data_IF_554105841637
#
_entry.id   IF_554105841637
#
_cell.length_a   1.000
_cell.length_b   1.000
_cell.length_c   1.000
_cell.angle_alpha   90.00
_cell.angle_beta   90.00
_cell.angle_gamma   90.00
#
_symmetry.space_group_name_H-M   'P 1'
#
loop_
_entity.id
_entity.type
_entity.pdbx_description
1 polymer ?
#
# COMPACT_ATOMS: atom_id res chain seq x y z
N UNK A 1 -18.77 19.31 -14.70
CA UNK A 1 -18.41 18.02 -13.95
C UNK A 1 -19.33 17.63 -12.90
N UNK A 2 -20.93 17.60 -12.56
CA UNK A 2 -21.77 17.36 -11.47
C UNK A 2 -21.22 16.49 -11.07
N UNK A 3 -20.63 16.64 -9.84
CA UNK A 3 -20.06 15.70 -8.63
C UNK A 3 -21.33 14.93 -8.29
N UNK A 4 -21.45 13.69 -8.41
CA UNK A 4 -22.40 13.12 -7.55
C UNK A 4 -22.05 12.37 -6.45
N UNK A 5 -23.43 13.41 -5.63
CA UNK A 5 -23.58 13.13 -3.60
C UNK A 5 -22.84 11.49 -3.84
N UNK A 6 -21.57 11.09 -2.57
CA UNK A 6 -21.78 9.79 -3.19
C UNK A 6 -21.63 9.42 -1.56
N UNK A 7 -22.49 9.08 -1.45
CA UNK A 7 -23.06 8.71 0.01
C UNK A 7 -23.25 6.90 0.30
N UNK A 8 -23.25 6.56 1.39
CA UNK A 8 -23.34 5.02 1.85
C UNK A 8 -24.32 4.77 2.80
N UNK A 9 -24.48 3.54 2.83
CA UNK A 9 -25.66 2.89 3.95
C UNK A 9 -24.66 2.37 4.70
N UNK A 10 -24.51 3.40 6.08
CA UNK A 10 -24.28 2.72 7.16
C UNK A 10 -25.52 1.67 8.21
N UNK A 11 -26.77 2.01 8.26
CA UNK A 11 -27.89 1.25 9.16
C UNK A 11 -28.60 2.08 8.39
N UNK A 12 -29.44 1.85 10.11
CA UNK A 12 -30.79 2.60 10.60
C UNK A 12 -31.31 2.97 12.05
N UNK A 13 -31.67 3.89 12.33
CA UNK A 13 -31.87 4.25 13.92
C UNK A 13 -33.71 4.84 13.63
N UNK A 14 -34.29 4.33 14.49
CA UNK A 14 -36.02 4.82 14.10
C UNK A 14 -36.25 5.05 13.86
N UNK A 15 -36.32 4.25 12.81
CA UNK A 15 -36.83 4.08 11.17
C UNK A 15 -36.32 5.10 10.12
N UNK A 16 -35.05 5.99 10.65
CA UNK A 16 -34.35 6.78 9.84
C UNK A 16 -33.04 5.89 9.21
N UNK A 17 -32.82 6.39 8.05
CA UNK A 17 -31.70 5.49 7.66
C UNK A 17 -30.58 6.39 7.57
N UNK A 18 -29.04 5.57 8.10
CA UNK A 18 -27.97 6.44 8.51
C UNK A 18 -27.33 6.29 7.25
N UNK A 19 -26.86 7.19 6.71
CA UNK A 19 -26.06 7.12 5.92
C UNK A 19 -24.40 8.12 5.88
N UNK A 20 -23.31 8.19 5.35
CA UNK A 20 -22.11 8.58 5.32
C UNK A 20 -21.77 9.45 3.96
N UNK A 21 -21.55 10.72 4.03
CA UNK A 21 -21.24 11.37 2.78
C UNK A 21 -19.61 11.35 2.23
N UNK A 22 -19.09 10.37 1.34
CA UNK A 22 -17.78 10.52 0.66
C UNK A 22 -18.22 11.68 0.02
N UNK A 23 -17.90 12.79 0.24
CA UNK A 23 -17.68 13.39 -0.94
C UNK A 23 -17.25 14.92 -0.30
N UNK A 24 -17.29 16.53 -1.18
CA UNK A 24 -16.83 17.13 -0.61
C UNK A 24 -17.01 18.00 0.32
N UNK A 25 -18.98 17.68 0.62
CA UNK A 25 -19.33 18.07 2.33
C UNK A 25 -18.42 17.74 3.55
N UNK A 26 -17.46 16.91 3.43
CA UNK A 26 -16.93 16.61 4.24
C UNK A 26 -15.04 16.87 4.00
N UNK A 27 -14.30 17.68 4.84
CA UNK A 27 -12.71 17.87 4.69
C UNK A 27 -12.01 16.92 4.74
N UNK A 28 -12.44 15.87 5.54
CA UNK A 28 -11.93 14.37 5.38
C UNK A 28 -12.72 13.18 5.48
N UNK A 29 -12.33 12.66 4.54
CA UNK A 29 -13.32 10.87 4.50
C UNK A 29 -12.64 10.05 5.25
N UNK A 30 -11.86 10.46 6.07
CA UNK A 30 -11.35 9.32 6.67
C UNK A 30 -12.43 8.66 7.59
N UNK A 31 -12.36 7.24 7.60
CA UNK A 31 -13.57 6.56 8.49
C UNK A 31 -12.55 5.69 8.96
N UNK A 32 -12.73 4.79 10.15
CA UNK A 32 -12.35 4.06 11.53
C UNK A 32 -13.08 3.11 11.65
N UNK A 33 -13.01 1.72 11.09
CA UNK A 33 -14.18 0.83 11.56
C UNK A 33 -13.88 -0.45 12.60
N UNK A 34 -14.23 0.17 13.45
CA UNK A 34 -13.65 -0.68 14.72
C UNK A 34 -14.95 -2.04 15.82
N UNK A 35 -14.15 -3.20 15.61
CA UNK A 35 -14.95 -4.48 16.01
C UNK A 35 -14.57 -5.61 16.36
N UNK A 36 -14.56 -6.54 17.08
CA UNK A 36 -13.97 -7.90 17.01
C UNK A 36 -14.13 -8.78 16.13
N UNK A 37 -13.42 -9.80 15.99
CA UNK A 37 -13.51 -11.07 15.17
C UNK A 37 -14.85 -11.29 14.79
N UNK A 38 -15.50 -11.69 13.76
CA UNK A 38 -17.11 -11.62 13.47
C UNK A 38 -18.07 -10.74 13.80
N UNK A 39 -17.46 -9.58 14.14
CA UNK A 39 -18.61 -8.33 14.19
C UNK A 39 -19.00 -7.59 12.77
N UNK A 40 -18.77 -8.70 11.66
CA UNK A 40 -19.45 -7.87 10.46
C UNK A 40 -18.67 -6.93 9.76
N UNK A 41 -16.99 -6.70 10.20
CA UNK A 41 -16.09 -5.27 9.61
C UNK A 41 -16.42 -5.70 7.93
N UNK A 42 -15.87 -6.95 7.64
CA UNK A 42 -15.82 -7.37 6.19
C UNK A 42 -17.26 -6.69 5.25
N UNK A 43 -17.91 -7.55 5.72
CA UNK A 43 -19.47 -7.30 5.96
C UNK A 43 -19.96 -6.01 5.62
N UNK A 44 -19.60 -4.82 6.56
CA UNK A 44 -20.14 -3.71 6.22
C UNK A 44 -18.86 -2.54 5.10
N UNK A 45 -17.69 -3.13 4.77
CA UNK A 45 -17.10 -2.59 4.08
C UNK A 45 -17.65 -3.45 2.67
N UNK A 46 -17.59 -3.91 2.46
CA UNK A 46 -18.46 -4.68 1.27
C UNK A 46 -19.34 -3.81 0.63
N UNK A 47 -20.45 -3.81 1.82
CA UNK A 47 -21.36 -2.41 1.28
C UNK A 47 -21.28 -0.98 1.16
N UNK A 48 -20.31 -1.28 1.79
CA UNK A 48 -19.94 0.51 1.14
C UNK A 48 -19.16 0.64 0.09
N UNK A 49 -18.72 -0.40 -0.06
CA UNK A 49 -17.72 -0.65 -1.52
C UNK A 49 -18.66 -0.83 -2.80
N UNK A 50 -19.55 -1.43 -2.52
CA UNK A 50 -20.90 -1.39 -3.58
C UNK A 50 -21.65 -0.11 -3.56
N UNK A 51 -21.94 0.75 -3.00
CA UNK A 51 -22.40 2.05 -2.76
C UNK A 51 -21.45 3.21 -3.22
N UNK A 52 -19.80 3.30 -3.12
CA UNK A 52 -19.24 3.88 -3.53
C UNK A 52 -18.70 3.33 -4.90
N UNK A 53 -18.93 2.75 -5.68
CA UNK A 53 -18.82 1.74 -7.30
C UNK A 53 -20.31 2.30 -8.02
N UNK A 54 -21.50 2.66 -7.26
CA UNK A 54 -22.80 3.19 -7.72
C UNK A 54 -22.79 4.41 -8.53
N UNK A 55 -21.42 5.25 -7.62
CA UNK A 55 -21.76 5.97 -7.57
C UNK A 55 -20.48 6.63 -8.72
N UNK A 56 -20.15 5.74 -8.93
CA UNK A 56 -18.88 5.65 -10.40
C UNK A 56 -17.64 6.02 -10.14
N UNK A 57 -17.58 5.80 -7.98
CA UNK A 57 -15.79 5.66 -8.15
C UNK A 57 -15.46 4.51 -8.09
N UNK A 58 -14.25 4.35 -7.64
CA UNK A 58 -13.17 3.46 -7.48
C UNK A 58 -12.77 3.10 -5.87
N UNK A 59 -12.55 1.92 -6.17
CA UNK A 59 -11.73 1.54 -4.63
C UNK A 59 -10.49 0.83 -5.12
N UNK A 60 -9.42 0.98 -4.11
CA UNK A 60 -8.12 0.25 -3.60
C UNK A 60 -8.52 -0.10 -2.27
N UNK A 61 -8.22 -1.74 -2.21
CA UNK A 61 -8.19 -2.30 -1.03
C UNK A 61 -7.11 -3.06 -0.80
N UNK A 62 -6.76 -3.29 0.46
CA UNK A 62 -5.13 -4.10 0.46
C UNK A 62 -5.81 -4.60 1.87
N UNK A 63 -5.59 -6.35 0.73
CA UNK A 63 -6.12 -7.54 1.29
C UNK A 63 -5.23 -8.47 2.48
N UNK A 64 -4.77 -7.90 3.51
CA UNK A 64 -4.06 -8.24 4.56
C UNK A 64 -4.15 -9.63 5.43
N UNK A 65 -5.74 -9.94 5.05
CA UNK A 65 -6.21 -11.07 5.71
C UNK A 65 -6.72 -12.25 5.30
N UNK A 66 -6.83 -11.59 3.84
CA UNK A 66 -7.42 -12.85 2.69
C UNK A 66 -8.78 -13.07 3.10
N UNK A 67 -9.06 -11.85 3.86
CA UNK A 67 -10.98 -11.72 3.80
C UNK A 67 -11.53 -11.29 2.57
N UNK A 68 -10.80 -11.14 1.69
CA UNK A 68 -11.54 -10.04 0.35
C UNK A 68 -11.88 -11.20 -0.44
N UNK A 69 -11.43 -12.33 -0.55
CA UNK A 69 -11.60 -13.35 -1.27
C UNK A 69 -13.28 -14.12 -1.25
N UNK A 70 -13.52 -13.78 0.16
CA UNK A 70 -15.05 -13.99 0.34
C UNK A 70 -16.23 -13.08 0.14
N UNK A 71 -15.98 -12.22 -0.82
CA UNK A 71 -16.70 -11.27 -0.86
C UNK A 71 -17.36 -11.71 -2.32
N UNK A 72 -18.41 -12.71 -2.45
CA UNK A 72 -18.88 -13.35 -3.87
C UNK A 72 -19.67 -12.28 -4.28
N UNK A 73 -20.66 -11.16 -3.70
CA UNK A 73 -21.24 -10.25 -4.35
C UNK A 73 -20.36 -8.84 -5.45
N UNK A 74 -19.36 -8.51 -5.05
CA UNK A 74 -18.42 -8.39 -5.60
C UNK A 74 -17.74 -8.74 -6.78
N UNK A 75 -17.30 -9.79 -6.66
CA UNK A 75 -16.09 -10.67 -7.42
C UNK A 75 -16.34 -10.52 -8.59
N UNK A 76 -17.38 -9.97 -9.49
CA UNK A 76 -17.27 -9.59 -10.96
C UNK A 76 -16.74 -8.26 -11.55
N UNK A 77 -16.65 -7.12 -10.56
CA UNK A 77 -16.32 -5.87 -10.41
C UNK A 77 -15.14 -5.75 -10.02
N UNK A 78 -14.63 -6.80 -9.36
CA UNK A 78 -13.30 -6.78 -8.65
C UNK A 78 -12.03 -7.72 -9.58
N UNK A 79 -10.51 -6.78 -9.49
CA UNK A 79 -9.86 -7.43 -10.00
C UNK A 79 -8.98 -7.79 -9.25
N UNK A 80 -8.37 -9.17 -8.54
CA UNK A 80 -7.02 -9.29 -7.68
C UNK A 80 -6.08 -9.07 -8.27
N UNK A 81 -4.93 -8.45 -7.66
CA UNK A 81 -3.78 -8.51 -8.10
C UNK A 81 -2.62 -9.32 -6.84
N UNK A 82 -2.17 -9.74 -6.99
CA UNK A 82 -1.65 -11.17 -6.01
C UNK A 82 -0.16 -10.06 -6.20
N UNK A 83 -0.10 -9.42 -4.82
CA UNK A 83 1.16 -8.51 -5.01
C UNK A 83 2.90 -9.20 -4.89
N UNK A 84 2.14 -10.39 -4.57
CA UNK A 84 3.61 -11.66 -5.13
C UNK A 84 3.96 -11.78 -6.30
N UNK A 85 2.83 -11.72 -7.10
CA UNK A 85 3.10 -12.46 -8.61
C UNK A 85 3.33 -11.33 -9.64
N UNK A 86 2.45 -10.71 -8.98
CA UNK A 86 2.36 -9.26 -9.79
C UNK A 86 3.02 -7.94 -9.27
N UNK A 87 4.14 -7.60 -9.39
CA UNK A 87 5.10 -6.34 -8.83
C UNK A 87 5.08 -5.27 -9.56
N UNK A 88 3.97 -5.51 -10.68
CA UNK A 88 4.10 -4.02 -11.11
C UNK A 88 4.05 -2.99 -10.85
N UNK A 89 3.52 -2.80 -9.44
CA UNK A 89 2.90 -1.69 -8.49
C UNK A 89 4.63 -1.66 -7.68
N UNK A 90 5.32 -1.11 -7.54
CA UNK A 90 6.33 -0.76 -6.50
C UNK A 90 6.39 0.84 -5.36
N UNK A 91 6.83 0.69 -4.39
CA UNK A 91 6.41 1.90 -3.61
C UNK A 91 7.80 2.16 -3.16
N UNK A 92 8.83 1.33 -3.80
CA UNK A 92 10.74 1.86 -4.27
C UNK A 92 10.96 2.81 -4.75
N UNK A 93 9.82 3.72 -5.36
CA UNK A 93 10.04 4.39 -6.22
C UNK A 93 9.55 5.97 -5.98
N UNK A 94 10.15 7.04 -6.37
CA UNK A 94 10.51 8.46 -5.83
C UNK A 94 8.97 8.82 -6.44
N UNK A 95 7.74 9.66 -5.76
CA UNK A 95 6.66 10.16 -5.67
C UNK A 95 6.46 11.52 -6.44
N UNK A 96 5.53 11.71 -7.29
CA UNK A 96 5.54 12.66 -7.70
C UNK A 96 4.27 13.55 -7.33
N UNK A 97 4.58 15.11 -6.57
CA UNK A 97 3.39 15.86 -5.86
C UNK A 97 2.22 16.06 -6.81
N UNK A 98 1.08 16.77 -6.71
CA UNK A 98 0.28 17.02 -7.12
C UNK A 98 0.66 17.99 -8.66
N UNK A 99 1.93 18.47 -8.07
CA UNK A 99 2.37 19.72 -9.17
C UNK A 99 3.46 19.26 -10.36
N UNK A 100 3.90 17.67 -10.09
CA UNK A 100 4.28 17.18 -11.06
C UNK A 100 5.92 17.08 -10.53
N UNK A 101 6.18 17.72 -8.84
CA UNK A 101 7.42 17.81 -8.45
C UNK A 101 7.81 16.42 -7.87
N UNK A 102 9.04 15.68 -8.36
CA UNK A 102 9.66 14.70 -8.13
C UNK A 102 10.42 14.87 -6.68
N UNK A 103 9.93 13.55 -5.72
CA UNK A 103 10.53 13.55 -4.52
C UNK A 103 11.97 13.54 -4.34
N UNK A 104 12.08 14.49 -3.00
CA UNK A 104 13.81 14.32 -3.18
C UNK A 104 14.57 13.25 -2.94
N UNK A 105 15.49 13.24 -3.04
CA UNK A 105 16.34 12.13 -2.93
C UNK A 105 16.03 11.83 -1.12
N UNK A 106 16.67 13.05 -0.58
CA UNK A 106 16.33 12.64 1.12
C UNK A 106 15.20 12.56 1.98
N UNK A 107 13.82 12.80 0.98
CA UNK A 107 12.41 12.70 1.64
C UNK A 107 12.04 11.04 1.10
N UNK A 108 12.74 10.75 0.23
CA UNK A 108 12.58 9.52 -0.26
C UNK A 108 13.36 8.31 0.21
N UNK A 109 14.47 9.23 1.07
CA UNK A 109 15.27 7.88 2.02
C UNK A 109 14.97 7.52 3.50
N UNK A 110 14.42 8.75 3.39
CA UNK A 110 13.72 8.88 5.09
C UNK A 110 12.47 8.11 4.78
N UNK A 111 11.69 8.52 4.19
CA UNK A 111 10.18 7.73 3.95
C UNK A 111 10.51 5.73 3.77
N UNK A 112 11.54 5.32 3.30
CA UNK A 112 11.61 3.88 2.85
C UNK A 112 12.43 3.65 3.82
N UNK A 113 13.40 4.38 4.32
CA UNK A 113 13.77 4.35 5.92
C UNK A 113 13.28 3.22 7.39
N UNK A 114 12.23 4.74 7.19
CA UNK A 114 11.10 4.54 8.42
C UNK A 114 10.00 3.54 8.31
N UNK A 115 9.81 3.36 7.23
CA UNK A 115 8.93 2.11 6.72
C UNK A 115 9.37 0.73 7.30
N UNK A 116 10.90 0.45 6.49
CA UNK A 116 11.24 -0.69 6.85
C UNK A 116 11.67 -1.15 8.21
N UNK A 117 12.39 0.08 8.67
CA UNK A 117 12.92 0.34 9.68
C UNK A 117 12.11 -0.34 10.84
N UNK A 118 10.61 0.82 10.70
CA UNK A 118 9.44 0.49 11.98
C UNK A 118 8.71 -1.00 11.89
N UNK A 119 8.91 -1.61 10.61
CA UNK A 119 8.26 -3.02 10.45
C UNK A 119 9.62 -3.93 10.71
N UNK A 120 10.68 -3.74 10.69
CA UNK A 120 11.75 -4.68 11.23
C UNK A 120 12.00 -4.52 11.98
N UNK A 121 12.07 -3.61 12.75
CA UNK A 121 12.48 -3.35 14.23
C UNK A 121 14.04 -2.98 14.05
N UNK A 122 14.50 -2.21 13.11
CA UNK A 122 16.06 -2.06 13.36
C UNK A 122 16.37 -0.68 14.45
N UNK A 123 17.73 -1.25 15.00
CA UNK A 123 18.41 -0.13 15.97
C UNK A 123 18.54 1.36 15.36
N UNK A 124 18.82 2.22 16.16
CA UNK A 124 19.09 3.50 15.45
C UNK A 124 20.57 3.48 14.35
N UNK A 125 21.51 2.65 14.98
CA UNK A 125 22.76 2.45 13.78
C UNK A 125 22.19 1.81 12.89
N UNK A 126 21.49 0.51 12.56
CA UNK A 126 20.75 -0.46 11.64
C UNK A 126 20.10 1.16 10.79
N UNK A 127 19.07 1.96 11.30
CA UNK A 127 18.19 2.77 10.49
C UNK A 127 19.50 4.29 9.86
N UNK A 128 20.41 4.74 10.46
CA UNK A 128 21.33 5.49 10.01
C UNK A 128 22.05 4.92 8.71
N UNK A 129 22.22 3.62 8.83
CA UNK A 129 23.05 2.95 7.46
C UNK A 129 22.41 2.44 6.49
N UNK A 130 21.28 2.32 7.11
CA UNK A 130 19.57 1.88 5.48
C UNK A 130 19.94 3.26 5.32
N UNK A 131 19.48 4.40 6.19
CA UNK A 131 19.11 5.86 5.38
C UNK A 131 20.41 6.44 4.57
N UNK A 132 21.50 6.34 5.06
CA UNK A 132 23.07 6.26 4.25
C UNK A 132 22.96 6.00 2.88
N UNK A 133 22.37 4.49 3.02
CA UNK A 133 22.71 3.79 1.89
C UNK A 133 21.69 4.25 0.46
N UNK A 134 20.51 3.83 1.46
CA UNK A 134 19.50 4.35 0.32
C UNK A 134 19.49 5.81 -0.27
N UNK A 135 19.74 7.15 0.42
CA UNK A 135 19.94 8.12 0.32
C UNK A 135 21.72 8.21 -0.76
N UNK A 136 22.54 7.68 -0.96
CA UNK A 136 23.35 7.49 -1.85
C UNK A 136 22.67 6.99 -3.30
N UNK A 137 21.92 5.79 -3.50
CA UNK A 137 21.79 5.13 -4.44
C UNK A 137 19.97 6.26 -5.17
N UNK A 138 19.42 6.59 -4.05
CA UNK A 138 18.31 7.85 -4.66
C UNK A 138 18.71 9.11 -4.90
N UNK A 139 20.14 9.61 -4.85
CA UNK A 139 20.68 10.27 -5.67
C UNK A 139 21.04 10.55 -7.24
N UNK A 140 20.91 9.09 -7.59
CA UNK A 140 21.60 8.28 -8.78
C UNK A 140 20.74 7.84 -9.48
N UNK A 141 19.20 7.09 -8.66
CA UNK A 141 18.65 6.63 -9.24
C UNK A 141 17.02 7.25 -8.70
N UNK A 142 16.17 6.81 -9.72
CA UNK A 142 14.79 7.51 -9.01
C UNK A 142 13.38 6.37 -8.68
N UNK A 143 14.92 4.63 -8.41
CA UNK A 143 13.66 3.69 -7.94
C UNK A 143 14.49 2.43 -7.58
N UNK A 144 14.36 1.99 -6.64
CA UNK A 144 15.14 0.79 -5.75
C UNK A 144 14.19 -0.49 -6.07
N UNK A 145 15.37 -1.73 -6.05
CA UNK A 145 14.51 -2.35 -5.78
C UNK A 145 15.21 -3.53 -4.62
N UNK A 146 15.01 -4.25 -3.44
CA UNK A 146 15.19 -4.56 -2.29
C UNK A 146 16.56 -5.21 -3.07
N UNK A 147 17.32 -5.62 -4.09
CA UNK A 147 18.52 -6.34 -4.29
C UNK A 147 19.31 -5.33 -4.68
N UNK A 148 18.77 -4.19 -5.22
CA UNK A 148 19.83 -2.81 -4.88
C UNK A 148 20.43 -2.46 -3.72
N UNK A 149 19.29 -2.57 -3.00
CA UNK A 149 19.53 -2.11 -1.60
C UNK A 149 20.39 -3.16 -1.16
N UNK A 150 20.31 -4.23 -1.29
CA UNK A 150 21.58 -5.35 -0.15
C UNK A 150 22.44 -5.06 -1.21
N UNK A 151 22.68 -4.98 -2.73
CA UNK A 151 23.99 -4.92 -3.30
C UNK A 151 24.95 -3.56 -2.78
N UNK A 152 24.08 -2.40 -2.22
CA UNK A 152 24.70 -1.23 -1.84
C UNK A 152 24.77 -1.09 -0.59
N UNK A 153 24.46 -2.12 0.16
CA UNK A 153 24.69 -2.37 1.91
C UNK A 153 25.73 -3.57 1.45
N UNK A 154 26.11 -4.19 0.78
CA UNK A 154 27.29 -5.15 0.64
C UNK A 154 28.70 -4.04 1.02
N UNK A 155 28.57 -3.02 -0.20
CA UNK A 155 29.49 -2.12 -0.01
C UNK A 155 29.80 -1.66 1.43
N UNK A 156 29.15 -1.66 1.81
CA UNK A 156 29.15 -0.89 3.17
C UNK A 156 30.22 -2.16 4.57
N UNK A 157 31.25 -1.67 5.17
CA UNK A 157 31.94 -2.73 5.75
C UNK A 157 31.26 -2.26 7.25
N UNK A 158 30.44 -1.71 7.67
CA UNK A 158 29.54 -1.78 8.79
C UNK A 158 28.76 -2.87 9.27
N UNK A 159 29.33 -3.55 10.23
CA UNK A 159 28.49 -4.94 10.88
C UNK A 159 27.10 -4.94 10.91
N UNK A 160 26.40 -3.53 11.10
CA UNK A 160 25.43 -3.32 11.09
C UNK A 160 24.13 -3.33 9.72
N UNK A 161 25.03 -3.36 8.58
CA UNK A 161 24.76 -3.66 7.22
C UNK A 161 24.39 -4.72 7.33
N UNK A 162 25.47 -5.82 7.38
CA UNK A 162 25.13 -7.53 7.46
C UNK A 162 23.92 -7.79 7.95
N UNK A 163 23.67 -7.21 9.14
CA UNK A 163 22.38 -7.59 9.72
C UNK A 163 21.02 -7.03 9.25
N UNK A 164 21.31 -5.43 8.55
CA UNK A 164 20.25 -5.34 7.58
C UNK A 164 19.90 -6.38 6.50
N UNK A 165 20.82 -6.38 5.66
CA UNK A 165 21.07 -7.84 4.96
C UNK A 165 20.68 -8.61 4.78
N UNK A 166 20.28 -9.57 6.21
CA UNK A 166 19.79 -10.81 7.03
C UNK A 166 18.37 -10.53 6.89
N UNK A 167 17.91 -9.28 6.75
CA UNK A 167 16.62 -9.04 7.37
C UNK A 167 15.33 -8.83 6.08
N UNK A 168 16.46 -8.46 5.10
CA UNK A 168 15.97 -7.73 4.15
C UNK A 168 16.12 -8.74 3.17
N UNK A 169 16.93 -9.59 2.93
CA UNK A 169 17.24 -10.66 1.96
C UNK A 169 15.56 -11.41 1.57
N UNK A 170 15.23 -12.31 2.52
CA UNK A 170 13.73 -12.99 1.79
C UNK A 170 12.99 -12.09 0.66
N UNK A 171 13.16 -10.61 1.08
CA UNK A 171 12.23 -9.87 0.03
C UNK A 171 13.11 -9.57 -1.29
N UNK A 172 14.16 -9.86 -0.90
CA UNK A 172 15.12 -9.64 -2.14
C UNK A 172 14.96 -11.27 -3.05
N UNK A 173 14.73 -11.79 -2.73
CA UNK A 173 15.05 -14.22 -3.02
C UNK A 173 13.84 -13.70 -3.97
N UNK A 174 12.68 -13.05 -3.09
CA UNK A 174 11.13 -13.58 -4.07
C UNK A 174 11.15 -12.19 -4.71
N UNK A 175 12.41 -11.15 -5.28
CA UNK A 175 12.11 -10.34 -5.86
C UNK A 175 11.28 -9.60 -6.03
N UNK A 176 10.26 -9.07 -4.91
CA UNK A 176 9.10 -8.11 -4.41
C UNK A 176 9.51 -6.95 -4.78
N UNK A 177 8.79 -6.13 -5.81
CA UNK A 177 8.52 -4.67 -6.39
C UNK A 177 9.73 -4.66 -7.51
N UNK A 178 10.55 -5.79 -7.15
CA UNK A 178 11.64 -6.00 -8.70
C UNK A 178 11.42 -5.63 -10.20
N UNK A 179 10.20 -6.49 -10.65
CA UNK A 179 9.36 -5.85 -11.67
C UNK A 179 8.79 -5.11 -12.22
N UNK A 180 8.75 -4.09 -11.32
CA UNK A 180 7.50 -2.81 -11.49
C UNK A 180 8.05 -2.28 -12.99
N UNK A 181 6.74 -1.59 -13.26
CA UNK A 181 6.84 -1.14 -14.64
C UNK A 181 6.18 0.35 -14.13
N UNK A 182 6.89 1.40 -15.45
CA UNK A 182 6.75 2.87 -15.26
C UNK A 182 4.79 2.86 -15.58
N UNK A 183 4.15 3.23 -14.35
CA UNK A 183 2.79 4.08 -14.34
C UNK A 183 1.51 2.49 -13.80
N UNK A 184 2.64 1.81 -13.02
CA UNK A 184 1.64 0.55 -12.48
C UNK A 184 0.71 0.71 -11.04
N UNK A 185 0.90 1.95 -10.81
CA UNK A 185 0.28 2.57 -10.05
C UNK A 185 -1.15 3.32 -10.90
N UNK A 186 -0.52 3.62 -11.93
CA UNK A 186 -1.72 4.08 -12.96
C UNK A 186 -2.46 3.32 -13.54
N UNK A 187 -1.76 2.28 -14.04
CA UNK A 187 -2.88 1.59 -14.62
C UNK A 187 -3.95 0.53 -13.89
N UNK A 188 -3.41 0.36 -12.28
CA UNK A 188 -4.18 0.00 -10.93
C UNK A 188 -5.29 1.23 -10.92
N UNK A 189 -5.40 2.52 -11.06
CA UNK A 189 -6.21 3.72 -11.16
C UNK A 189 -7.13 3.89 -12.10
N UNK A 190 -6.27 3.03 -13.18
CA UNK A 190 -6.91 3.18 -14.59
C UNK A 190 -8.17 2.13 -14.81
N UNK A 191 -7.84 1.18 -14.66
CA UNK A 191 -8.18 -0.10 -14.79
C UNK A 191 -9.82 -0.29 -14.77
N UNK A 192 -10.30 -1.15 -16.01
CA UNK A 192 -11.80 -0.99 -16.08
C UNK A 192 -13.14 -1.35 -14.52
N UNK A 193 -12.09 -2.40 -14.15
CA UNK A 193 -12.78 -3.22 -13.14
C UNK A 193 -12.63 -2.27 -11.69
N UNK A 194 -14.23 -1.30 -11.19
CA UNK A 194 -13.94 -0.10 -10.20
C UNK A 194 -13.01 -1.08 -9.07
N UNK A 195 -13.04 -2.18 -8.53
CA UNK A 195 -12.48 -2.39 -7.33
C UNK A 195 -11.02 -2.99 -7.56
N UNK A 196 -10.56 -2.67 -7.23
CA UNK A 196 -8.96 -3.69 -7.02
C UNK A 196 -8.34 -3.72 -5.80
N UNK A 197 -7.94 -5.14 -5.74
CA UNK A 197 -7.92 -5.87 -4.27
C UNK A 197 -6.16 -5.72 -4.46
N UNK A 198 -5.42 -5.60 -3.94
CA UNK A 198 -4.04 -5.82 -3.61
C UNK A 198 -4.13 -6.90 -2.45
N UNK A 199 -3.72 -8.09 -2.64
CA UNK A 199 -3.60 -8.97 -1.77
C UNK A 199 -2.46 -9.51 -1.47
N UNK A 200 -2.58 -9.26 0.02
CA UNK A 200 -1.18 -9.43 0.70
C UNK A 200 -1.13 -10.97 1.21
N UNK A 201 -1.64 -12.00 0.40
CA UNK A 201 -1.90 -13.00 0.69
C UNK A 201 -0.47 -14.16 0.23
N UNK A 202 0.15 -15.54 1.28
CA UNK A 202 1.25 -16.02 1.12
C UNK A 202 2.72 -15.31 1.54
N UNK A 203 2.63 -13.54 2.38
CA UNK A 203 3.35 -13.37 2.68
C UNK A 203 3.17 -13.54 4.25
N UNK A 204 4.17 -14.03 5.01
CA UNK A 204 4.34 -13.62 6.44
C UNK A 204 3.79 -12.28 6.92
N UNK A 205 3.42 -12.53 8.41
CA UNK A 205 2.78 -10.98 9.04
C UNK A 205 3.57 -10.05 8.41
N UNK A 206 4.96 -10.20 9.10
CA UNK A 206 6.10 -9.02 8.86
C UNK A 206 6.42 -8.48 8.16
N UNK A 207 6.12 -8.96 6.59
CA UNK A 207 6.23 -8.96 5.51
C UNK A 207 4.97 -8.19 4.92
N UNK A 208 3.77 -8.56 5.67
CA UNK A 208 2.43 -7.87 4.86
C UNK A 208 2.77 -6.50 5.31
N UNK A 209 3.38 -6.36 7.07
CA UNK A 209 3.50 -4.56 7.02
C UNK A 209 4.19 -3.79 6.61
N UNK A 210 5.05 -4.57 5.97
CA UNK A 210 6.29 -3.74 5.24
C UNK A 210 5.82 -3.28 4.11
N UNK A 211 5.30 -4.41 2.98
CA UNK A 211 4.46 -3.97 1.91
C UNK A 211 2.93 -3.31 1.99
N UNK A 212 2.24 -3.29 2.83
CA UNK A 212 0.85 -2.01 3.39
C UNK A 212 1.67 -0.98 3.59
N UNK A 213 2.90 -0.83 4.21
CA UNK A 213 3.18 0.77 4.63
C UNK A 213 3.76 1.16 4.04
N UNK A 214 4.37 1.07 2.98
CA UNK A 214 5.90 1.34 1.88
C UNK A 214 5.16 1.82 1.01
#
# INVERSE_FOLDING_TARGET
MVVKNCEVHLGKSANTEIRYAFDSRSENNHMLLLGISGSGKSTQVEYMEADIIKCGKKVIEFDFSDSSFAKNSLAAQSRIVNVRDDSSISPLVKRCNAYGLTEKAVDFSKRITDVISGALNFKPRQQAVLYGTIKEVAEQYDQLSFKDILAWLALNNDSSAESICTKLQYLADINIFGNYKTGGWRELFQHQKPIQILSLSGFPPMERKIIAEL
#
